data_IF_562544186817
#
_entry.id   IF_562544186817
#
_cell.length_a   1.000
_cell.length_b   1.000
_cell.length_c   1.000
_cell.angle_alpha   90.00
_cell.angle_beta   90.00
_cell.angle_gamma   90.00
#
_symmetry.space_group_name_H-M   'P 1'
#
loop_
_entity.id
_entity.type
_entity.pdbx_description
1 polymer ?
#
# COMPACT_ATOMS: atom_id res chain seq x y z
N UNK A 1 -28.21 -5.49 34.14
CA UNK A 1 -28.68 -5.90 33.25
C UNK A 1 -27.33 -6.55 31.56
N UNK A 2 -27.39 -7.32 31.56
CA UNK A 2 -25.96 -8.13 30.87
C UNK A 2 -26.00 -7.63 29.57
N UNK A 3 -25.29 -6.66 28.90
CA UNK A 3 -25.35 -6.45 27.08
C UNK A 3 -24.55 -7.47 26.74
N UNK A 4 -24.62 -8.71 26.87
CA UNK A 4 -23.42 -9.59 25.79
C UNK A 4 -23.41 -8.92 24.49
N UNK A 5 -21.85 -8.40 24.33
CA UNK A 5 -21.71 -7.82 23.08
C UNK A 5 -21.36 -8.99 22.13
N UNK A 6 -22.80 -9.61 21.67
CA UNK A 6 -23.13 -10.43 20.23
C UNK A 6 -21.73 -9.86 19.27
N UNK A 7 -20.46 -10.46 19.24
CA UNK A 7 -19.27 -10.77 18.53
C UNK A 7 -20.29 -10.71 16.99
N UNK A 8 -20.22 -9.38 16.15
CA UNK A 8 -20.43 -8.68 15.09
C UNK A 8 -19.96 -10.45 14.03
N UNK A 9 -20.96 -10.68 12.91
CA UNK A 9 -20.16 -11.62 12.25
C UNK A 9 -19.13 -11.48 11.79
N UNK A 10 -17.99 -12.53 11.83
CA UNK A 10 -17.19 -12.37 10.54
C UNK A 10 -17.72 -12.04 8.58
N UNK A 11 -17.47 -11.24 8.20
CA UNK A 11 -17.66 -10.76 6.64
C UNK A 11 -17.17 -12.35 6.16
N UNK A 12 -18.02 -13.50 5.69
CA UNK A 12 -17.43 -14.89 5.17
C UNK A 12 -17.33 -14.52 3.72
N UNK A 13 -15.95 -15.27 3.68
CA UNK A 13 -14.88 -14.68 2.43
C UNK A 13 -14.64 -16.16 1.53
N UNK A 14 -15.55 -16.87 1.60
CA UNK A 14 -15.01 -18.35 1.07
C UNK A 14 -14.44 -17.86 -0.77
N UNK A 15 -15.58 -17.02 -1.43
CA UNK A 15 -15.41 -16.91 -2.63
C UNK A 15 -14.03 -15.70 -3.29
N UNK A 16 -13.69 -15.63 -2.30
CA UNK A 16 -12.55 -14.51 -2.52
C UNK A 16 -10.91 -15.01 -3.29
N UNK A 17 -10.82 -14.59 -4.17
CA UNK A 17 -9.59 -15.40 -4.40
C UNK A 17 -8.32 -14.10 -4.38
N UNK A 18 -7.15 -14.61 -3.87
CA UNK A 18 -6.15 -13.48 -3.56
C UNK A 18 -4.57 -13.95 -3.98
N UNK A 19 -4.27 -13.01 -4.79
CA UNK A 19 -2.84 -12.84 -4.94
C UNK A 19 -1.55 -12.28 -4.03
N UNK A 20 -0.48 -12.52 -4.08
CA UNK A 20 0.26 -11.90 -2.85
C UNK A 20 1.06 -11.17 -4.09
N UNK A 21 2.16 -9.89 -3.08
CA UNK A 21 3.23 -9.57 -3.80
C UNK A 21 4.57 -10.33 -3.71
N UNK A 22 5.53 -10.17 -4.65
CA UNK A 22 6.44 -11.41 -4.67
C UNK A 22 7.42 -11.14 -3.64
N UNK A 23 7.27 -10.11 -2.37
CA UNK A 23 8.06 -9.94 -0.89
C UNK A 23 7.07 -10.49 0.27
N UNK A 24 6.00 -11.14 0.11
CA UNK A 24 5.19 -12.41 0.87
C UNK A 24 5.66 -13.67 0.67
N UNK A 25 5.87 -14.43 1.47
CA UNK A 25 6.27 -15.95 1.82
C UNK A 25 4.93 -16.46 1.25
N UNK A 26 4.57 -17.77 0.44
CA UNK A 26 3.87 -18.66 0.27
C UNK A 26 4.67 -20.33 0.34
N UNK A 27 4.22 -20.68 1.16
CA UNK A 27 4.77 -21.92 1.61
C UNK A 27 5.67 -22.84 0.12
N UNK A 28 6.46 -23.53 0.09
CA UNK A 28 6.62 -24.03 -1.27
C UNK A 28 7.52 -23.00 -2.59
N UNK A 29 7.06 -21.90 -2.31
CA UNK A 29 7.62 -21.06 -3.52
C UNK A 29 8.62 -19.82 -2.83
N UNK A 30 9.94 -19.52 -3.53
CA UNK A 30 11.07 -19.06 -3.46
C UNK A 30 10.41 -17.10 -3.04
N UNK A 31 10.77 -16.16 -2.32
CA UNK A 31 10.37 -14.86 -2.13
C UNK A 31 11.30 -14.08 -2.93
N UNK A 32 11.31 -13.49 -4.45
CA UNK A 32 11.98 -13.20 -4.72
C UNK A 32 12.32 -11.93 -5.19
N UNK A 33 11.41 -11.38 -4.43
CA UNK A 33 11.87 -9.80 -3.86
C UNK A 33 11.59 -8.93 -5.51
N UNK A 34 10.58 -9.11 -6.88
CA UNK A 34 11.29 -8.75 -7.67
C UNK A 34 12.75 -8.64 -8.35
N UNK A 35 13.86 -9.47 -7.59
CA UNK A 35 14.92 -8.75 -8.15
C UNK A 35 15.78 -10.48 -8.50
N UNK A 36 16.87 -9.95 -9.56
CA UNK A 36 17.59 -10.86 -9.80
C UNK A 36 18.84 -11.18 -8.70
N UNK A 37 18.73 -10.65 -7.55
CA UNK A 37 19.61 -10.67 -6.07
C UNK A 37 18.77 -12.05 -5.65
N UNK A 38 17.60 -12.47 -5.62
CA UNK A 38 16.97 -13.45 -5.05
C UNK A 38 16.54 -14.39 -6.35
N UNK A 39 17.40 -14.60 -7.30
CA UNK A 39 17.14 -15.78 -8.47
C UNK A 39 17.56 -17.32 -7.58
N UNK A 40 18.51 -17.41 -6.83
CA UNK A 40 18.40 -18.72 -5.71
C UNK A 40 18.07 -18.84 -4.54
N UNK A 41 16.77 -17.93 -4.24
CA UNK A 41 16.08 -18.01 -2.89
C UNK A 41 15.92 -18.99 -2.68
N UNK A 42 16.03 -19.91 -1.64
CA UNK A 42 15.18 -21.33 -0.86
C UNK A 42 13.42 -21.08 -1.08
N UNK A 43 12.69 -21.98 -1.30
CA UNK A 43 11.55 -21.54 -1.29
C UNK A 43 11.19 -21.34 0.18
N UNK A 44 10.28 -20.86 0.56
CA UNK A 44 9.64 -20.57 1.53
C UNK A 44 9.02 -21.46 2.46
N UNK A 45 9.83 -22.36 4.00
CA UNK A 45 9.23 -23.14 4.49
C UNK A 45 7.91 -23.11 4.82
N UNK A 46 6.96 -21.69 5.12
CA UNK A 46 5.79 -21.41 5.67
C UNK A 46 5.46 -19.97 5.45
N UNK A 47 3.85 -20.26 4.84
CA UNK A 47 2.88 -19.31 4.60
C UNK A 47 3.17 -17.79 5.61
N UNK A 48 3.22 -16.75 4.87
CA UNK A 48 3.42 -15.74 5.34
C UNK A 48 1.66 -15.21 6.52
N UNK A 49 1.65 -14.91 7.60
CA UNK A 49 0.72 -14.80 8.77
C UNK A 49 -0.25 -14.34 8.19
N UNK A 50 -0.54 -13.17 7.49
CA UNK A 50 -1.60 -13.06 6.17
C UNK A 50 -1.95 -14.34 5.48
N UNK A 51 -1.50 -14.84 4.41
CA UNK A 51 -1.58 -15.71 4.10
C UNK A 51 -2.10 -16.85 4.71
N UNK A 52 -1.76 -17.15 5.83
CA UNK A 52 -2.83 -18.15 6.84
C UNK A 52 -3.76 -17.81 7.30
N UNK A 53 -4.16 -16.26 7.12
CA UNK A 53 -5.07 -15.73 7.53
C UNK A 53 -6.41 -15.92 6.34
N UNK A 54 -6.25 -15.61 5.41
CA UNK A 54 -6.66 -15.55 3.88
C UNK A 54 -7.25 -17.25 3.56
N UNK A 55 -6.22 -18.13 3.57
CA UNK A 55 -6.26 -19.26 3.30
C UNK A 55 -7.37 -19.96 4.66
N UNK A 56 -7.10 -19.96 5.92
CA UNK A 56 -8.09 -20.31 6.55
C UNK A 56 -9.50 -19.19 6.80
N UNK A 57 -9.53 -17.99 6.00
CA UNK A 57 -10.91 -17.76 5.51
C UNK A 57 -11.52 -18.54 4.50
N UNK A 58 -10.79 -19.53 3.87
CA UNK A 58 -11.07 -20.64 2.89
C UNK A 58 -11.21 -19.62 1.46
N UNK A 59 -10.24 -18.45 1.69
CA UNK A 59 -9.86 -18.06 0.48
C UNK A 59 -8.98 -18.91 -0.64
N UNK A 60 -8.89 -18.47 -2.21
CA UNK A 60 -8.25 -19.27 -3.20
C UNK A 60 -7.13 -18.57 -3.31
N UNK A 61 -5.97 -19.18 -3.32
CA UNK A 61 -4.56 -18.43 -3.53
C UNK A 61 -4.11 -18.67 -5.38
N UNK A 62 -4.02 -17.80 -6.06
CA UNK A 62 -4.13 -17.61 -7.51
C UNK A 62 -2.80 -17.42 -7.45
N UNK A 63 -1.40 -17.00 -7.18
CA UNK A 63 -0.36 -16.33 -7.52
C UNK A 63 0.60 -15.46 -6.55
N UNK A 64 1.42 -15.58 -7.09
CA UNK A 64 2.48 -14.42 -6.85
C UNK A 64 2.35 -13.34 -8.02
N UNK A 65 2.27 -11.68 -7.56
CA UNK A 65 2.26 -10.69 -8.55
C UNK A 65 3.73 -9.94 -8.17
N UNK A 66 4.26 -9.62 -9.78
CA UNK A 66 5.57 -8.79 -9.46
C UNK A 66 5.62 -7.57 -8.99
N UNK A 67 6.81 -7.08 -9.01
CA UNK A 67 7.00 -5.64 -7.87
C UNK A 67 7.87 -4.73 -8.71
N UNK A 68 7.64 -3.64 -8.09
CA UNK A 68 9.41 -2.99 -8.60
C UNK A 68 10.03 -3.50 -7.49
N UNK A 69 11.46 -3.49 -8.10
CA UNK A 69 12.54 -4.34 -7.41
C UNK A 69 12.63 -4.12 -6.14
N UNK A 70 12.85 -4.97 -4.97
CA UNK A 70 13.30 -4.61 -3.65
C UNK A 70 12.03 -3.73 -2.85
N UNK A 71 10.75 -3.94 -3.53
CA UNK A 71 9.94 -2.92 -2.82
C UNK A 71 10.60 -1.23 -3.20
N UNK A 72 11.85 -1.04 -3.54
CA UNK A 72 12.45 0.28 -3.36
C UNK A 72 11.90 1.24 -4.15
N UNK A 73 10.91 1.40 -4.83
CA UNK A 73 10.11 2.28 -5.58
C UNK A 73 9.27 2.16 -6.26
N UNK A 74 8.80 3.38 -7.14
CA UNK A 74 7.53 3.69 -6.90
C UNK A 74 6.57 3.82 -8.44
N UNK A 75 7.22 3.01 -9.53
CA UNK A 75 6.58 3.58 -10.90
C UNK A 75 5.86 1.80 -11.30
N UNK A 76 6.66 0.69 -10.18
CA UNK A 76 6.50 -0.56 -10.77
C UNK A 76 6.88 -1.03 -12.29
N UNK A 77 7.43 -0.44 -12.60
CA UNK A 77 8.67 -0.84 -13.32
C UNK A 77 9.33 -1.93 -13.24
N UNK A 78 10.07 -3.04 -13.71
CA UNK A 78 11.00 -4.17 -12.91
C UNK A 78 11.49 -4.42 -14.39
N UNK A 79 12.55 -4.54 -14.39
CA UNK A 79 13.71 -5.33 -15.70
C UNK A 79 13.92 -6.60 -15.86
N UNK A 80 14.15 -7.06 -14.57
CA UNK A 80 14.32 -8.60 -14.52
C UNK A 80 12.87 -9.30 -14.32
N UNK A 81 11.45 -9.14 -13.62
CA UNK A 81 10.71 -10.10 -13.76
C UNK A 81 10.00 -9.46 -15.26
N UNK A 82 9.63 -8.62 -15.31
CA UNK A 82 8.69 -7.52 -16.59
C UNK A 82 8.21 -6.13 -15.78
N UNK A 83 7.83 -5.65 -16.30
CA UNK A 83 6.99 -4.21 -15.97
C UNK A 83 5.82 -4.89 -15.98
N UNK A 84 4.69 -4.72 -14.91
CA UNK A 84 3.13 -5.16 -15.70
C UNK A 84 2.12 -4.06 -16.46
N UNK A 85 1.75 -4.78 -17.34
CA UNK A 85 1.00 -3.96 -18.36
C UNK A 85 -0.52 -3.68 -17.48
N UNK A 86 -1.01 -2.92 -18.10
CA UNK A 86 -2.65 -2.78 -17.22
C UNK A 86 -3.56 -2.09 -18.26
N UNK A 87 -4.90 -2.47 -18.44
CA UNK A 87 -5.69 -2.72 -19.91
C UNK A 87 -6.46 -1.32 -19.79
N UNK A 88 -6.45 -0.45 -18.48
CA UNK A 88 -6.96 1.08 -18.44
C UNK A 88 -5.71 1.77 -18.54
N UNK A 89 -5.75 2.68 -18.88
CA UNK A 89 -4.48 3.96 -19.00
C UNK A 89 -3.31 3.31 -19.28
N UNK A 90 -2.86 2.71 -20.29
CA UNK A 90 -1.50 2.15 -20.59
C UNK A 90 -0.49 2.65 -20.71
N UNK A 91 -1.16 4.31 -21.04
CA UNK A 91 0.59 4.78 -20.82
C UNK A 91 0.93 5.78 -19.46
N UNK A 92 0.20 4.96 -18.98
CA UNK A 92 0.85 5.46 -17.50
C UNK A 92 2.01 5.04 -16.62
N UNK A 93 2.66 4.35 -15.90
CA UNK A 93 3.30 3.52 -14.94
C UNK A 93 2.14 2.85 -13.85
N UNK A 94 2.15 1.79 -13.57
CA UNK A 94 1.08 1.22 -13.07
C UNK A 94 1.44 1.34 -11.49
N UNK A 95 2.51 2.15 -11.43
CA UNK A 95 2.95 2.53 -9.64
C UNK A 95 3.12 1.61 -8.40
N UNK A 96 3.84 2.11 -7.37
CA UNK A 96 4.12 0.77 -6.06
C UNK A 96 4.01 1.92 -4.58
N UNK A 97 3.71 1.62 -3.99
CA UNK A 97 2.96 -0.28 -3.63
C UNK A 97 1.38 -0.55 -2.96
N UNK A 98 0.71 0.35 -2.41
CA UNK A 98 -0.79 0.14 -2.28
C UNK A 98 -1.96 1.18 -3.05
N UNK A 99 -1.19 2.59 -2.12
CA UNK A 99 -2.47 3.38 -3.05
C UNK A 99 -1.97 3.82 -4.73
N UNK A 100 -0.28 3.63 -4.54
CA UNK A 100 0.14 4.31 -5.92
C UNK A 100 -0.51 3.27 -6.72
N UNK A 101 -0.63 2.20 -6.94
CA UNK A 101 -1.27 1.11 -7.70
C UNK A 101 -2.71 1.68 -7.83
N UNK A 102 -3.21 1.65 -6.92
CA UNK A 102 -4.72 1.62 -6.70
C UNK A 102 -5.41 2.44 -7.47
N UNK A 103 -4.58 3.88 -7.03
CA UNK A 103 -4.83 5.41 -8.16
C UNK A 103 -4.26 5.34 -9.56
N UNK A 104 -3.39 4.58 -9.93
CA UNK A 104 -2.99 4.75 -10.81
C UNK A 104 -3.97 3.68 -12.36
N UNK A 105 -4.16 2.40 -11.30
CA UNK A 105 -4.81 1.60 -12.47
C UNK A 105 -6.27 1.80 -11.79
N UNK A 106 -6.82 2.77 -11.50
CA UNK A 106 -8.16 2.37 -10.86
C UNK A 106 -8.96 2.03 -9.98
N UNK A 107 -8.18 1.97 -8.95
CA UNK A 107 -8.73 0.62 -7.90
C UNK A 107 -8.99 1.18 -6.78
N UNK A 108 -9.57 0.39 -5.89
CA UNK A 108 -9.97 0.93 -4.49
C UNK A 108 -8.43 0.29 -3.69
N UNK A 109 -7.96 1.31 -2.64
CA UNK A 109 -6.50 0.11 -2.09
C UNK A 109 -6.87 0.62 -0.28
N UNK A 110 -6.43 -0.60 -0.21
CA UNK A 110 -6.51 0.39 1.71
C UNK A 110 -4.92 0.03 1.91
N UNK A 111 -4.47 0.68 2.54
CA UNK A 111 -3.12 0.94 3.38
C UNK A 111 -3.58 0.78 5.12
N UNK A 112 -3.36 -0.38 5.65
CA UNK A 112 -3.92 -0.40 6.93
C UNK A 112 -2.84 0.39 8.00
N UNK A 113 -3.22 0.64 8.96
CA UNK A 113 -2.36 1.07 10.52
C UNK A 113 -1.15 0.34 10.74
N UNK A 114 -0.24 0.91 11.13
CA UNK A 114 1.50 0.56 10.97
C UNK A 114 1.05 -0.62 12.32
N UNK A 115 1.58 -1.81 12.00
CA UNK A 115 1.73 -2.68 13.32
C UNK A 115 0.20 -3.58 13.07
N UNK A 116 -0.68 -2.99 12.48
CA UNK A 116 -2.02 -3.95 12.70
C UNK A 116 -1.93 -5.11 12.09
N UNK A 117 -1.73 -5.72 11.25
CA UNK A 117 -1.63 -6.80 10.74
C UNK A 117 -0.07 -7.55 10.70
N UNK A 118 -0.21 -8.62 11.26
CA UNK A 118 1.32 -9.21 11.23
C UNK A 118 1.91 -9.75 10.28
N UNK A 119 3.34 -9.03 10.22
CA UNK A 119 3.98 -8.96 9.16
C UNK A 119 5.06 -10.21 9.13
N UNK A 120 5.00 -11.58 9.95
CA UNK A 120 5.69 -12.70 10.16
C UNK A 120 5.29 -13.45 8.38
N UNK A 121 6.86 -13.51 7.82
CA UNK A 121 6.73 -14.11 6.26
C UNK A 121 6.56 -12.68 5.33
N UNK A 122 6.88 -11.67 5.67
CA UNK A 122 6.99 -10.72 5.04
C UNK A 122 8.17 -9.27 4.83
N UNK A 123 8.61 -9.37 3.32
CA UNK A 123 10.08 -8.72 3.39
C UNK A 123 10.20 -7.59 2.80
N UNK A 124 10.98 -6.14 3.09
CA UNK A 124 11.81 -6.60 4.25
C UNK A 124 11.67 -6.60 5.33
N UNK A 125 12.56 -7.34 6.45
CA UNK A 125 12.20 -7.38 7.52
C UNK A 125 12.21 -6.61 8.67
N UNK A 126 11.57 -5.95 9.65
CA UNK A 126 11.68 -4.72 10.82
C UNK A 126 12.07 -3.43 9.76
N UNK A 127 11.30 -2.94 9.19
CA UNK A 127 11.10 -1.48 8.70
C UNK A 127 9.88 -1.17 9.68
N UNK A 128 10.38 0.38 9.81
CA UNK A 128 9.41 1.05 10.65
C UNK A 128 8.41 1.69 10.12
N UNK A 129 8.14 1.08 8.73
CA UNK A 129 6.63 2.53 7.77
C UNK A 129 6.33 1.57 6.83
N UNK A 130 6.67 0.38 6.86
CA UNK A 130 6.35 -0.78 5.76
C UNK A 130 4.51 -1.23 6.69
N UNK A 131 3.60 -1.40 5.98
CA UNK A 131 2.55 -1.80 6.52
C UNK A 131 1.37 -2.95 4.85
N UNK A 132 1.03 -3.73 5.46
CA UNK A 132 0.29 -4.80 4.57
C UNK A 132 -1.00 -3.68 4.58
N UNK A 133 -1.90 -4.25 3.52
CA UNK A 133 -2.76 -3.93 2.99
C UNK A 133 -3.67 -4.64 1.67
N UNK A 134 -4.56 -4.22 1.14
CA UNK A 134 -5.05 -4.43 -0.11
C UNK A 134 -5.61 -3.80 -1.49
N UNK A 135 -5.54 -4.57 -2.39
CA UNK A 135 -5.97 -3.54 -3.58
C UNK A 135 -6.98 -4.86 -4.26
N UNK A 136 -8.04 -3.91 -4.94
CA UNK A 136 -9.47 -4.51 -5.24
C UNK A 136 -9.69 -3.30 -6.66
N UNK A 137 -10.64 -4.14 -7.30
CA UNK A 137 -11.76 -3.45 -8.56
C UNK A 137 -12.94 -3.32 -7.54
N UNK A 138 -13.45 -3.99 -6.63
CA UNK A 138 -14.39 -4.13 -5.62
C UNK A 138 -14.46 -3.75 -4.34
N UNK A 139 -15.23 -2.86 -4.40
CA UNK A 139 -14.95 -2.40 -1.94
C UNK A 139 -15.66 -3.13 -1.41
N UNK A 140 -16.50 -4.06 -1.92
CA UNK A 140 -17.00 -4.79 -0.97
C UNK A 140 -15.93 -5.87 -0.92
N UNK A 141 -15.13 -6.83 -1.91
CA UNK A 141 -14.26 -7.92 -2.11
C UNK A 141 -12.71 -7.10 -0.63
N UNK A 142 -12.67 -5.30 -0.86
CA UNK A 142 -11.73 -4.74 -0.36
C UNK A 142 -12.03 -5.15 1.38
N UNK A 143 -13.12 -4.74 1.86
CA UNK A 143 -13.69 -4.66 2.89
C UNK A 143 -13.87 -5.93 3.66
N UNK A 144 -14.00 -7.37 2.85
CA UNK A 144 -14.27 -8.85 2.97
C UNK A 144 -12.69 -9.18 3.13
N UNK A 145 -11.89 -8.72 2.61
CA UNK A 145 -10.74 -9.32 2.61
C UNK A 145 -10.04 -8.37 3.83
N UNK A 146 -10.16 -7.21 3.99
CA UNK A 146 -9.81 -6.27 5.49
C UNK A 146 -10.11 -6.84 6.36
N UNK A 147 -11.50 -7.93 6.37
CA UNK A 147 -12.43 -8.32 7.67
C UNK A 147 -11.87 -10.07 8.02
N UNK A 148 -10.61 -10.55 7.19
CA UNK A 148 -9.64 -11.60 7.20
C UNK A 148 -8.47 -11.08 7.79
N UNK A 149 -7.70 -9.72 7.09
CA UNK A 149 -6.69 -9.80 7.46
C UNK A 149 -6.29 -9.45 8.77
N UNK A 150 -7.62 -8.25 9.16
CA UNK A 150 -7.20 -7.49 10.22
C UNK A 150 -7.69 -8.32 11.81
N UNK A 151 -6.86 -8.71 12.32
CA UNK A 151 -7.39 -8.94 13.72
C UNK A 151 -8.45 -8.24 14.54
N UNK A 152 -9.75 -9.12 14.88
CA UNK A 152 -10.34 -8.04 15.47
C UNK A 152 -11.17 -7.37 15.26
N UNK A 153 -11.16 -7.20 13.55
CA UNK A 153 -11.97 -5.96 12.65
C UNK A 153 -13.62 -6.61 13.35
N UNK A 154 -14.60 -5.22 13.19
CA UNK A 154 -15.86 -5.45 13.26
C UNK A 154 -16.01 -4.33 12.56
N UNK A 155 -17.25 -5.11 11.40
CA UNK A 155 -18.07 -4.44 10.55
C UNK A 155 -18.83 -3.00 11.29
N UNK A 156 -18.44 -2.18 10.88
CA UNK A 156 -19.77 -0.95 11.80
C UNK A 156 -20.44 -0.50 10.58
N UNK A 157 -21.75 0.22 11.20
CA UNK A 157 -22.24 1.26 10.54
C UNK A 157 -21.95 2.40 10.91
N UNK A 158 -21.94 3.35 9.64
CA UNK A 158 -21.38 5.17 9.96
C UNK A 158 -23.14 5.69 10.19
N UNK A 159 -23.66 5.62 11.81
CA UNK A 159 -24.69 6.54 12.02
C UNK A 159 -24.72 7.90 12.56
N UNK A 160 -24.25 8.61 12.42
CA UNK A 160 -23.80 10.16 12.59
C UNK A 160 -23.49 10.93 11.78
N UNK A 161 -23.35 12.16 12.00
CA UNK A 161 -23.25 13.29 10.90
C UNK A 161 -21.61 12.92 10.52
N UNK A 162 -21.42 13.09 9.38
CA UNK A 162 -20.03 12.78 9.21
C UNK A 162 -19.54 14.16 8.94
N UNK A 163 -18.28 14.51 9.32
CA UNK A 163 -16.83 15.25 9.34
C UNK A 163 -15.79 15.16 8.89
N UNK A 164 -15.85 15.92 7.58
CA UNK A 164 -14.59 15.10 6.92
C UNK A 164 -13.46 16.84 7.00
N UNK A 165 -12.38 16.61 7.31
CA UNK A 165 -11.12 17.35 6.83
C UNK A 165 -10.46 17.27 6.02
N UNK A 166 -10.61 18.37 5.17
CA UNK A 166 -10.13 18.73 3.44
C UNK A 166 -8.78 19.43 4.13
N UNK A 167 -7.59 18.53 3.45
CA UNK A 167 -6.31 18.82 3.88
C UNK A 167 -5.67 19.40 2.61
N UNK A 168 -5.41 20.89 2.93
CA UNK A 168 -4.67 21.77 1.93
C UNK A 168 -3.51 21.77 2.74
N UNK A 169 -2.32 20.86 3.06
CA UNK A 169 -1.01 21.02 3.74
C UNK A 169 0.28 20.62 3.27
N UNK A 170 1.60 21.26 3.55
CA UNK A 170 2.59 21.48 2.76
C UNK A 170 2.84 19.98 3.76
N UNK A 171 2.70 18.68 3.57
CA UNK A 171 3.61 18.07 3.65
C UNK A 171 4.83 17.19 3.89
N UNK A 172 5.35 18.34 3.15
CA UNK A 172 7.26 18.12 2.46
C UNK A 172 7.49 17.83 3.68
N UNK A 173 7.55 18.30 4.71
CA UNK A 173 8.97 17.62 5.62
C UNK A 173 8.50 16.14 6.31
N UNK A 174 7.27 16.31 6.44
CA UNK A 174 6.99 14.56 6.54
C UNK A 174 7.32 13.74 5.46
N UNK A 175 7.05 14.03 4.18
CA UNK A 175 7.61 13.38 2.81
C UNK A 175 9.16 13.45 3.07
N UNK A 176 10.33 13.86 3.83
CA UNK A 176 10.96 13.79 3.48
C UNK A 176 11.80 13.24 4.48
N UNK A 177 10.49 13.64 5.65
CA UNK A 177 11.44 12.17 7.19
C UNK A 177 11.65 10.74 6.74
N UNK A 178 10.13 10.68 5.95
CA UNK A 178 9.99 9.15 5.57
C UNK A 178 10.85 8.71 4.38
N UNK A 179 11.21 9.76 3.06
CA UNK A 179 12.44 9.21 2.57
C UNK A 179 13.87 8.90 3.39
N UNK A 180 14.42 9.33 4.22
CA UNK A 180 15.35 9.43 5.18
C UNK A 180 15.11 8.29 5.98
N UNK A 181 14.14 7.74 6.81
CA UNK A 181 13.62 6.73 7.29
C UNK A 181 13.61 5.09 6.15
N UNK A 182 13.32 5.07 4.96
CA UNK A 182 13.37 4.17 4.01
C UNK A 182 14.98 4.39 3.65
N UNK A 183 15.32 5.27 3.31
CA UNK A 183 16.72 4.45 2.66
C UNK A 183 17.72 4.36 3.58
N UNK A 184 17.29 4.59 5.04
CA UNK A 184 18.48 4.31 5.92
C UNK A 184 18.10 2.87 6.34
N UNK A 185 16.63 2.52 6.36
CA UNK A 185 16.57 1.01 6.73
C UNK A 185 16.48 0.15 5.46
N UNK A 186 16.81 1.10 4.28
CA UNK A 186 16.73 0.08 3.31
C UNK A 186 18.22 -0.21 2.94
N UNK A 187 19.01 0.54 3.27
CA UNK A 187 20.75 0.40 3.14
C UNK A 187 21.10 -0.93 4.08
N UNK A 188 20.34 -0.71 5.29
CA UNK A 188 20.63 -1.69 6.48
C UNK A 188 20.11 -2.94 5.76
N UNK A 189 18.82 -3.51 5.31
CA UNK A 189 17.83 -4.27 4.76
C UNK A 189 18.52 -4.89 3.77
N UNK A 190 19.62 -4.45 2.82
CA UNK A 190 20.04 -5.16 1.49
C UNK A 190 21.57 -4.89 1.90
N UNK A 191 22.05 -4.63 2.82
CA UNK A 191 23.83 -4.23 2.70
C UNK A 191 24.40 -5.55 2.13
N UNK A 192 23.96 -6.95 2.02
CA UNK A 192 25.01 -8.01 1.76
C UNK A 192 24.34 -8.34 0.37
N UNK A 193 23.64 -8.01 -0.73
CA UNK A 193 23.40 -7.96 -1.86
C UNK A 193 24.33 -7.50 -2.67
N UNK A 194 24.68 -8.21 -3.93
CA UNK A 194 25.66 -7.57 -4.99
C UNK A 194 24.60 -7.00 -5.83
N UNK A 195 25.48 -5.83 -5.74
CA UNK A 195 24.97 -4.41 -6.71
C UNK A 195 25.00 -4.74 -8.26
N UNK A 196 25.76 -5.80 -8.64
CA UNK A 196 25.46 -6.45 -10.04
C UNK A 196 24.42 -6.73 -10.41
N UNK A 197 23.71 -7.26 -9.39
CA UNK A 197 22.27 -8.16 -9.66
C UNK A 197 21.19 -6.99 -9.84
N UNK A 198 21.24 -6.01 -9.31
CA UNK A 198 20.17 -5.04 -8.94
C UNK A 198 20.17 -4.01 -10.35
N UNK A 199 18.95 -3.51 -10.59
CA UNK A 199 17.96 -2.58 -11.48
C UNK A 199 19.59 -1.59 -11.44
N UNK A 200 20.10 -0.96 -12.16
CA UNK A 200 20.40 0.46 -12.34
C UNK A 200 20.20 1.62 -11.87
N UNK A 201 19.18 1.87 -11.15
CA UNK A 201 17.94 2.79 -10.50
C UNK A 201 18.10 2.36 -9.18
N UNK A 202 17.87 1.06 -8.77
CA UNK A 202 18.04 0.03 -7.05
C UNK A 202 19.68 0.26 -6.97
N UNK A 203 20.13 -0.23 -7.94
CA UNK A 203 21.83 -0.19 -6.96
C UNK A 203 22.35 1.95 -6.92
N UNK A 204 21.79 2.74 -7.98
CA UNK A 204 22.21 3.91 -7.73
C UNK A 204 21.51 4.40 -6.36
N UNK A 205 20.20 3.84 -5.93
CA UNK A 205 19.61 4.57 -4.84
C UNK A 205 19.74 3.72 -3.35
N UNK A 206 20.86 2.61 -3.58
CA UNK A 206 20.92 1.89 -2.50
C UNK A 206 22.65 2.87 -2.23
N UNK A 207 23.52 2.69 -3.37
CA UNK A 207 24.13 3.63 -3.00
C UNK A 207 24.32 5.28 -1.89
N UNK A 208 22.57 5.99 -2.76
CA UNK A 208 22.89 6.93 -1.84
C UNK A 208 21.96 7.07 -0.47
N UNK A 209 21.39 5.55 -0.31
CA UNK A 209 20.87 5.57 0.71
C UNK A 209 21.57 5.22 2.07
N UNK A 210 23.06 4.46 1.41
CA UNK A 210 24.31 4.15 2.41
C UNK A 210 24.90 5.20 2.92
N UNK A 211 24.65 6.68 2.36
CA UNK A 211 24.91 7.90 2.64
C UNK A 211 24.42 8.66 3.96
N UNK A 212 23.10 8.05 4.22
CA UNK A 212 22.16 8.52 5.13
C UNK A 212 22.77 8.40 6.22
N UNK A 213 22.88 8.96 7.27
CA UNK A 213 23.78 8.96 8.96
C UNK A 213 23.16 8.68 10.08
N UNK A 214 23.12 8.01 11.16
CA UNK A 214 22.50 7.51 11.80
C UNK A 214 21.98 8.66 12.98
N UNK A 215 22.23 9.83 12.29
CA UNK A 215 21.97 11.33 13.14
C UNK A 215 20.73 11.87 12.44
N UNK A 216 20.89 11.94 11.22
CA UNK A 216 19.93 12.23 10.15
C UNK A 216 18.51 11.08 10.58
N UNK A 217 18.93 10.07 10.25
CA UNK A 217 17.95 8.98 10.70
C UNK A 217 17.18 8.87 12.19
N UNK A 218 17.81 9.11 12.94
CA UNK A 218 17.56 9.46 14.66
C UNK A 218 16.58 10.95 14.65
N UNK A 219 16.76 12.07 13.53
CA UNK A 219 16.41 13.25 13.82
C UNK A 219 14.77 13.01 12.75
N UNK A 220 14.81 12.02 11.54
CA UNK A 220 13.39 11.56 10.93
C UNK A 220 12.66 10.82 12.20
N UNK A 221 13.53 10.13 13.07
CA UNK A 221 12.33 8.94 14.25
C UNK A 221 11.15 10.38 14.98
N UNK A 222 12.61 11.06 15.15
CA UNK A 222 11.49 12.50 16.55
C UNK A 222 11.00 13.32 15.40
N UNK A 223 10.98 13.50 14.33
CA UNK A 223 10.08 14.44 13.30
C UNK A 223 8.74 13.11 13.34
N UNK A 224 8.67 11.92 12.96
CA UNK A 224 8.32 11.12 13.09
C UNK A 224 7.02 10.79 13.91
N UNK A 225 7.93 10.94 15.17
CA UNK A 225 6.86 11.05 16.29
C UNK A 225 6.04 12.05 16.47
N UNK A 226 6.40 13.07 16.64
CA UNK A 226 5.87 14.95 16.48
C UNK A 226 4.72 14.64 15.48
N UNK A 227 4.76 13.89 14.09
CA UNK A 227 4.18 13.99 12.99
C UNK A 227 2.78 13.43 13.58
N UNK A 228 3.03 11.98 14.16
CA UNK A 228 1.94 10.73 14.19
C UNK A 228 0.81 11.89 15.23
N UNK A 229 1.35 12.49 16.22
CA UNK A 229 0.91 13.14 17.07
C UNK A 229 -0.28 14.19 16.90
N UNK A 230 0.46 14.95 15.66
CA UNK A 230 -0.20 16.09 14.68
C UNK A 230 -1.38 15.51 13.79
N UNK A 231 -1.39 14.27 13.27
CA UNK A 231 -2.42 13.74 12.46
C UNK A 231 -3.27 12.76 13.44
N UNK A 232 -2.85 12.99 15.26
CA UNK A 232 -4.08 12.30 15.77
C UNK A 232 -5.26 13.27 16.29
N UNK A 233 -4.26 14.44 16.63
CA UNK A 233 -5.06 15.74 16.95
C UNK A 233 -6.33 16.35 15.63
N UNK A 234 -6.00 16.26 14.75
CA UNK A 234 -6.24 16.35 13.60
C UNK A 234 -7.91 15.26 13.44
N UNK A 235 -7.22 13.56 13.47
CA UNK A 235 -8.56 12.85 13.50
C UNK A 235 -9.56 12.90 14.83
N UNK A 236 -8.84 13.55 15.81
CA UNK A 236 -9.68 14.13 16.87
C UNK A 236 -10.82 14.75 16.93
N UNK A 237 -10.81 15.73 15.83
CA UNK A 237 -11.46 16.55 15.24
C UNK A 237 -12.53 16.25 14.20
N UNK A 238 -12.37 15.54 13.58
CA UNK A 238 -12.31 14.78 12.19
C UNK A 238 -12.81 13.27 12.15
N UNK A 239 -13.94 12.70 11.51
CA UNK A 239 -14.11 11.52 11.28
C UNK A 239 -12.67 10.92 10.21
N UNK A 240 -12.44 11.40 9.42
CA UNK A 240 -11.56 11.29 8.46
C UNK A 240 -10.88 12.54 7.95
N UNK A 241 -9.50 12.59 7.42
CA UNK A 241 -8.75 13.74 6.44
C UNK A 241 -9.18 13.06 5.00
N UNK A 242 -9.43 13.74 4.07
CA UNK A 242 -9.95 13.93 2.60
C UNK A 242 -8.74 14.81 2.10
N UNK A 243 -7.79 13.95 0.76
CA UNK A 243 -7.25 14.67 0.33
C UNK A 243 -6.87 14.01 -1.14
N UNK A 244 -6.51 14.57 -2.54
CA UNK A 244 -5.95 13.66 -3.41
C UNK A 244 -5.04 12.74 -2.72
N UNK A 245 -5.38 11.10 -3.31
CA UNK A 245 -4.34 10.06 -3.60
C UNK A 245 -2.48 10.89 -4.34
N UNK A 246 -2.88 11.09 -5.32
CA UNK A 246 -1.86 11.83 -6.23
C UNK A 246 -1.49 13.24 -6.05
N UNK A 247 -0.34 13.76 -6.02
CA UNK A 247 -0.49 15.61 -6.12
C UNK A 247 -0.62 15.72 -7.84
N UNK A 248 -0.77 15.06 -8.70
CA UNK A 248 -0.66 15.11 -10.73
C UNK A 248 -1.27 13.53 -11.14
N UNK A 249 -1.39 13.57 -12.56
CA UNK A 249 -1.59 12.52 -12.90
C UNK A 249 -0.52 11.64 -12.89
N UNK A 250 -0.25 10.31 -12.85
CA UNK A 250 0.62 8.95 -12.85
C UNK A 250 1.77 9.72 -13.88
N UNK A 251 3.22 9.63 -13.62
CA UNK A 251 4.08 10.04 -14.63
C UNK A 251 4.13 8.60 -15.78
N UNK A 252 4.16 9.15 -17.25
CA UNK A 252 3.95 8.39 -18.52
C UNK A 252 4.90 7.13 -18.06
N UNK A 253 4.86 6.29 -18.50
CA UNK A 253 5.40 4.26 -18.51
C UNK A 253 6.64 4.87 -19.76
N UNK A 254 6.65 5.27 -20.57
CA UNK A 254 7.42 5.30 -21.42
C UNK A 254 8.92 6.51 -20.59
N UNK A 255 8.73 7.09 -20.32
CA UNK A 255 9.29 8.10 -19.43
C UNK A 255 10.14 7.44 -18.35
N UNK A 256 9.32 6.46 -17.48
CA UNK A 256 9.52 5.43 -16.67
C UNK A 256 10.77 4.38 -16.92
N UNK A 257 10.53 4.27 -17.99
CA UNK A 257 11.22 2.54 -18.95
C UNK A 257 12.56 3.66 -19.07
N UNK A 258 12.79 4.61 -19.29
CA UNK A 258 14.01 5.60 -20.24
C UNK A 258 14.29 5.85 -18.15
N UNK A 259 13.97 5.85 -16.92
CA UNK A 259 15.19 5.29 -16.12
C UNK A 259 14.79 6.92 -14.75
N UNK A 260 13.56 8.00 -15.87
CA UNK A 260 13.18 8.68 -15.07
C UNK A 260 12.40 8.69 -14.00
N UNK A 261 12.69 9.09 -12.71
CA UNK A 261 11.76 9.19 -11.54
C UNK A 261 11.40 9.93 -10.74
N UNK A 262 9.84 10.06 -10.80
CA UNK A 262 9.32 11.41 -10.17
C UNK A 262 8.92 10.73 -8.28
N UNK A 263 9.96 11.31 -8.01
CA UNK A 263 10.11 10.72 -6.64
C UNK A 263 8.50 11.94 -5.89
N UNK A 264 8.12 12.68 -6.02
CA UNK A 264 7.30 14.21 -6.19
C UNK A 264 5.66 13.37 -5.75
N UNK A 265 5.70 12.12 -6.97
CA UNK A 265 4.60 11.49 -7.08
C UNK A 265 3.89 10.82 -5.45
N UNK A 266 5.09 11.17 -4.46
CA UNK A 266 4.48 10.20 -3.12
C UNK A 266 4.17 10.79 -2.19
N UNK A 267 4.44 12.23 -2.52
CA UNK A 267 4.14 14.00 -1.79
C UNK A 267 2.80 13.49 -0.82
N UNK A 268 1.75 12.83 -1.22
CA UNK A 268 0.42 12.74 -0.80
C UNK A 268 -0.01 11.90 -0.02
N UNK A 269 1.14 10.46 -0.36
CA UNK A 269 0.85 9.29 0.57
C UNK A 269 1.85 8.69 1.36
N UNK A 270 3.17 9.19 1.22
CA UNK A 270 4.18 9.02 1.95
C UNK A 270 3.98 9.45 3.21
N UNK A 271 3.99 10.99 3.68
CA UNK A 271 3.33 11.39 5.03
C UNK A 271 2.34 10.20 5.90
N UNK A 272 1.48 9.87 6.11
CA UNK A 272 0.52 8.74 6.22
C UNK A 272 1.56 7.23 6.29
N UNK A 273 2.40 7.36 5.73
CA UNK A 273 3.19 5.86 6.08
C UNK A 273 3.90 6.39 7.87
N UNK A 274 4.82 7.66 7.28
CA UNK A 274 5.52 8.47 8.46
C UNK A 274 5.01 8.39 9.85
N UNK A 275 3.51 8.90 9.76
CA UNK A 275 2.61 8.66 11.10
C UNK A 275 2.02 7.47 10.91
N UNK A 276 1.63 6.55 10.58
CA UNK A 276 1.45 5.20 10.74
C UNK A 276 -0.61 4.98 10.36
N UNK A 277 -0.62 5.78 9.77
CA UNK A 277 -2.61 6.00 10.26
C UNK A 277 -3.11 5.40 8.98
N UNK A 278 -4.29 4.38 8.94
CA UNK A 278 -4.66 3.58 7.90
C UNK A 278 -5.12 4.51 7.38
N UNK A 279 -5.08 4.29 5.29
CA UNK A 279 -5.41 5.19 4.36
C UNK A 279 -5.76 4.51 3.30
N UNK A 280 -7.27 4.59 2.79
CA UNK A 280 -8.12 4.09 1.71
C UNK A 280 -8.27 5.15 0.56
N UNK A 281 -7.86 4.45 -0.35
CA UNK A 281 -8.18 5.24 -2.17
C UNK A 281 -9.22 4.79 -2.83
N UNK A 282 -9.51 5.78 -3.50
CA UNK A 282 -11.28 5.56 -4.23
C UNK A 282 -10.79 5.91 -5.31
N UNK A 283 -10.94 5.52 -6.10
CA UNK A 283 -10.69 6.03 -7.25
C UNK A 283 -11.76 6.49 -8.05
N UNK A 284 -11.31 7.65 -8.83
CA UNK A 284 -12.48 8.36 -9.30
C UNK A 284 -12.45 9.04 -10.71
N UNK A 285 -13.99 8.52 -11.18
CA UNK A 285 -13.99 8.37 -13.13
C UNK A 285 -14.30 9.76 -13.32
N UNK A 286 -13.47 10.60 -14.43
CA UNK A 286 -12.88 11.49 -15.22
C UNK A 286 -12.73 10.91 -16.49
N UNK A 287 -12.51 12.38 -17.41
CA UNK A 287 -12.13 12.15 -18.87
C UNK A 287 -11.01 13.09 -19.30
N UNK A 288 -9.98 12.50 -18.10
CA UNK A 288 -8.44 13.20 -17.84
C UNK A 288 -7.58 12.46 -17.92
N UNK A 289 -7.63 10.72 -17.54
CA UNK A 289 -6.79 9.98 -16.97
C UNK A 289 -6.78 9.74 -15.12
N UNK A 290 -6.02 8.39 -14.73
CA UNK A 290 -6.17 8.07 -13.56
C UNK A 290 -6.30 8.98 -12.14
N UNK A 291 -7.46 8.96 -11.47
CA UNK A 291 -7.22 10.18 -10.47
C UNK A 291 -8.42 9.27 -9.31
N UNK A 292 -8.03 9.69 -8.15
CA UNK A 292 -8.34 8.71 -7.04
C UNK A 292 -8.00 9.85 -5.97
N UNK A 293 -8.91 9.51 -4.56
CA UNK A 293 -9.05 10.40 -3.45
C UNK A 293 -8.62 9.40 -2.34
N UNK A 294 -7.99 9.83 -1.44
CA UNK A 294 -7.91 8.94 -0.21
C UNK A 294 -8.56 9.82 1.65
N UNK A 295 -9.13 8.34 1.83
CA UNK A 295 -9.24 8.77 3.24
C UNK A 295 -8.26 8.47 4.06
N UNK A 296 -7.81 9.38 4.80
CA UNK A 296 -6.98 8.64 6.25
C UNK A 296 -7.60 8.54 7.44
N UNK A 297 -7.96 7.91 8.32
CA UNK A 297 -8.59 7.15 9.23
C UNK A 297 -7.22 7.01 10.47
N UNK A 298 -8.22 7.29 11.71
CA UNK A 298 -7.64 7.44 12.93
C UNK A 298 -6.91 5.85 12.95
N UNK A 299 -5.59 6.11 13.68
CA UNK A 299 -4.69 4.74 13.81
C UNK A 299 -5.94 3.72 14.48
N UNK A 300 -5.69 2.53 14.05
CA UNK A 300 -6.40 1.32 14.45
C UNK A 300 -7.71 1.39 13.99
N UNK A 301 -8.04 2.37 13.31
CA UNK A 301 -9.97 2.85 13.03
C UNK A 301 -10.27 2.33 11.69
N UNK A 302 -9.58 1.02 10.92
CA UNK A 302 -10.05 0.96 9.76
C UNK A 302 -11.64 0.00 9.56
N UNK A 303 -12.13 -0.22 10.82
CA UNK A 303 -13.09 -0.39 11.13
C UNK A 303 -14.50 0.77 10.42
N UNK A 304 -13.47 1.79 11.33
CA UNK A 304 -15.10 3.21 10.63
C UNK A 304 -14.21 3.57 9.65
N UNK A 305 -13.12 3.45 9.25
CA UNK A 305 -12.93 3.93 8.20
C UNK A 305 -13.57 3.58 6.58
N UNK A 306 -13.45 2.08 7.03
CA UNK A 306 -14.52 1.17 5.61
C UNK A 306 -16.00 1.85 5.93
N UNK A 307 -16.47 1.76 6.79
CA UNK A 307 -18.03 2.01 7.18
C UNK A 307 -18.18 3.54 6.45
N UNK A 308 -17.15 4.59 7.06
CA UNK A 308 -17.49 6.00 6.34
C UNK A 308 -17.42 5.50 4.86
N UNK A 309 -16.40 5.26 4.04
CA UNK A 309 -16.32 4.89 2.69
C UNK A 309 -18.08 4.41 2.00
N UNK A 310 -18.35 3.08 2.47
CA UNK A 310 -19.03 2.27 2.30
C UNK A 310 -20.48 3.44 2.25
N UNK A 311 -20.60 4.63 2.89
CA UNK A 311 -21.37 6.08 2.57
C UNK A 311 -20.71 6.85 1.96
N UNK A 312 -19.98 6.79 1.62
CA UNK A 312 -19.50 8.13 0.71
C UNK A 312 -20.04 7.11 -0.81
N UNK A 313 -19.22 5.94 -0.93
CA UNK A 313 -19.21 5.90 -2.96
C UNK A 313 -20.56 6.00 -3.10
N UNK A 314 -21.75 6.07 -2.62
CA UNK A 314 -22.97 6.55 -3.52
C UNK A 314 -22.67 7.52 -3.82
N UNK A 315 -22.18 8.68 -3.44
CA UNK A 315 -22.26 9.81 -4.20
C UNK A 315 -20.80 10.53 -4.19
N UNK A 316 -20.35 9.50 -5.03
CA UNK A 316 -18.70 9.44 -5.44
C UNK A 316 -18.60 8.93 -6.64
N UNK A 317 -18.62 9.87 -8.09
CA UNK A 317 -18.22 8.84 -9.24
C UNK A 317 -17.09 7.88 -9.48
N UNK A 318 -17.05 6.64 -9.12
CA UNK A 318 -15.73 5.81 -9.23
C UNK A 318 -15.51 5.02 -10.72
N UNK A 319 -14.30 5.12 -11.03
CA UNK A 319 -13.93 4.86 -12.03
C UNK A 319 -14.05 3.03 -12.11
N UNK A 320 -14.57 2.93 -12.90
CA UNK A 320 -14.90 1.44 -13.63
C UNK A 320 -13.75 0.72 -13.89
N UNK A 321 -13.37 -0.59 -13.22
CA UNK A 321 -12.30 -1.39 -13.77
C UNK A 321 -12.82 -2.24 -15.05
N UNK A 322 -12.38 -1.99 -16.45
CA UNK A 322 -12.44 -2.59 -17.57
C UNK A 322 -11.58 -3.58 -17.08
N UNK A 323 -12.21 -4.76 -17.35
CA UNK A 323 -11.33 -6.04 -17.74
C UNK A 323 -10.87 -6.25 -19.21
N UNK A 324 -9.89 -6.15 -19.56
CA UNK A 324 -9.35 -6.50 -21.09
C UNK A 324 -10.61 -7.41 -21.49
N UNK A 325 -11.12 -7.14 -23.01
CA UNK A 325 -11.91 -8.31 -23.67
C UNK A 325 -10.40 -9.07 -23.64
N UNK A 326 -10.78 -10.66 -23.55
CA UNK A 326 -10.10 -12.07 -23.40
C UNK A 326 -9.49 -11.93 -24.84
N UNK A 327 -8.41 -12.06 -24.47
CA UNK A 327 -7.52 -12.38 -25.96
C UNK A 327 -7.73 -13.74 -25.83
N UNK A 328 -8.15 -13.90 -27.61
CA UNK A 328 -8.93 -15.24 -27.73
C UNK A 328 -7.32 -16.48 -27.60
N UNK A 329 -7.88 -17.64 -26.79
CA UNK A 329 -6.70 -17.96 -26.46
C UNK A 329 -5.67 -18.91 -27.64
#
# INVERSE_FOLDING_TARGET
>A
MSSSSKLAPRIIAPDLRFAVKDCIDIVGSPTGMGSKAYREASAATSDAAVVKAFKNAGCAFVGKVTMHELAFGVTGVNRYCGTPLKPNYPQYIVGGSIRMPAACCGLFGLKTSFGRVDHAGVYPSGSSLDCLGLISNNFAHLEQGASVMINGYRRQESVHPLTLGVLQVHVGAAHRAGLTLISYEAAKAYAQLDEQLLGRDIAHRLRAAKQVTREQYQSAQHYQANFKEQVNRLLQRFDALLLPTLPSYPQKLDEALEGKMNISTTSLVRPFNVSGHPALTIPLENNRGPAALQLVGKHNGEDSLLALARRLLPHINIAQFSKPDSVEE
#
